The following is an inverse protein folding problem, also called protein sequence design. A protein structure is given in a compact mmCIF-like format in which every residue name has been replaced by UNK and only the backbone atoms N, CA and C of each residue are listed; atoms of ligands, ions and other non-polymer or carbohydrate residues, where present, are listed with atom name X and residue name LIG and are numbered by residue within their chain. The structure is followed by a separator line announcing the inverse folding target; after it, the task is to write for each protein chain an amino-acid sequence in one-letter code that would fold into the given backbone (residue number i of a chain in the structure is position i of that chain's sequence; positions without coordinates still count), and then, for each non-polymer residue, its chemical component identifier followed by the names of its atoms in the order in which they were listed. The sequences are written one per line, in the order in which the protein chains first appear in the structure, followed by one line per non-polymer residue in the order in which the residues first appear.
data_IF_356066580516
#
_entry.id   IF_356066580516
#
_cell.length_a   1.000
_cell.length_b   1.000
_cell.length_c   1.000
_cell.angle_alpha   90.00
_cell.angle_beta   90.00
_cell.angle_gamma   90.00
#
_symmetry.space_group_name_H-M   'P 1'
#
loop_
_entity.id
_entity.type
_entity.pdbx_description
1 polymer ?
#
# COMPACT_ATOMS: atom_id res chain seq x y z
N UNK A 1 0.16 5.54 15.33
CA UNK A 1 0.49 5.44 13.84
C UNK A 1 0.78 4.47 13.51
N UNK A 2 -0.50 4.12 11.96
CA UNK A 2 -0.23 2.99 10.90
C UNK A 2 0.71 3.58 11.01
N UNK A 3 1.62 2.37 9.91
CA UNK A 3 3.12 1.85 9.50
C UNK A 3 2.54 1.61 8.57
N UNK A 4 1.81 1.99 7.21
CA UNK A 4 1.73 1.26 6.35
C UNK A 4 2.44 1.20 5.15
N UNK A 5 3.73 1.73 5.44
CA UNK A 5 4.86 1.78 4.86
C UNK A 5 5.61 0.35 5.02
N UNK A 6 5.48 0.21 6.57
CA UNK A 6 6.25 -1.50 7.42
C UNK A 6 5.25 -2.44 6.76
N UNK A 7 3.81 -2.38 6.63
CA UNK A 7 2.99 -3.21 5.89
C UNK A 7 3.22 -3.49 4.57
N UNK A 8 3.55 -2.16 3.90
CA UNK A 8 3.82 -2.78 2.60
C UNK A 8 5.04 -3.54 2.00
N UNK A 9 6.31 -2.99 2.60
CA UNK A 9 7.54 -4.06 3.07
C UNK A 9 7.07 -5.49 3.39
N UNK A 10 5.97 -6.09 3.82
CA UNK A 10 5.60 -6.97 4.73
C UNK A 10 4.79 -8.08 3.36
N UNK A 11 4.21 -6.82 2.76
CA UNK A 11 3.59 -7.59 1.29
C UNK A 11 5.01 -7.57 0.08
N UNK A 12 5.88 -6.74 0.02
CA UNK A 12 6.72 -6.44 -0.87
C UNK A 12 8.13 -7.20 -0.90
N UNK A 13 8.37 -7.75 0.22
CA UNK A 13 9.32 -7.98 0.27
C UNK A 13 11.19 -7.98 -0.35
N UNK A 14 11.04 -8.49 -1.64
CA UNK A 14 12.07 -7.99 -2.27
C UNK A 14 12.09 -7.03 -3.02
N UNK A 15 11.02 -6.22 -2.79
CA UNK A 15 10.98 -4.50 -3.04
C UNK A 15 11.71 -3.43 -1.66
N UNK A 16 11.57 -4.19 -0.72
CA UNK A 16 11.86 -3.88 0.77
C UNK A 16 12.36 -1.85 0.86
N UNK A 17 13.37 -2.05 0.31
CA UNK A 17 14.92 -0.80 0.04
C UNK A 17 14.07 0.48 -1.24
N UNK A 18 13.66 -0.47 -1.96
CA UNK A 18 12.91 0.72 -3.27
C UNK A 18 11.98 1.62 -2.59
N UNK A 19 10.71 0.76 -1.52
CA UNK A 19 10.01 1.24 -0.62
C UNK A 19 10.05 1.97 0.68
N UNK A 20 11.02 2.12 1.76
CA UNK A 20 12.19 2.64 1.83
C UNK A 20 12.48 4.35 1.39
N UNK A 21 13.31 4.12 0.13
CA UNK A 21 13.67 5.01 -0.31
C UNK A 21 12.83 5.94 -1.04
N UNK A 22 11.77 5.37 -1.39
CA UNK A 22 10.27 6.46 -1.92
C UNK A 22 9.50 6.79 -1.01
N UNK A 23 9.24 6.01 0.41
CA UNK A 23 8.47 7.09 1.37
C UNK A 23 9.12 7.95 1.52
N UNK A 24 10.83 7.80 1.88
CA UNK A 24 11.57 9.09 2.33
C UNK A 24 11.42 10.32 1.79
N UNK A 25 10.52 10.16 0.60
CA UNK A 25 10.83 11.67 -0.01
C UNK A 25 9.41 11.60 -0.83
N UNK A 26 8.04 10.99 -0.98
CA UNK A 26 7.37 11.04 -1.74
C UNK A 26 6.14 10.82 -0.41
N UNK A 27 5.24 11.93 -0.19
CA UNK A 27 4.31 11.83 1.01
C UNK A 27 3.27 11.05 0.13
N UNK A 28 2.86 11.15 -0.75
CA UNK A 28 2.02 11.15 -1.74
C UNK A 28 2.07 9.21 -1.58
N UNK A 29 3.38 8.87 -1.63
CA UNK A 29 3.23 7.37 -1.81
C UNK A 29 2.92 7.02 -0.10
N UNK A 30 4.19 7.80 0.61
CA UNK A 30 3.15 7.18 2.44
C UNK A 30 1.67 7.31 2.29
N UNK A 31 1.10 8.00 1.41
CA UNK A 31 -0.57 8.39 1.91
C UNK A 31 -1.02 7.10 1.53
N UNK A 32 -0.95 6.52 -0.05
CA UNK A 32 -1.26 5.24 -0.39
C UNK A 32 -0.69 3.86 0.31
N UNK A 33 0.29 3.70 0.77
CA UNK A 33 0.58 3.10 1.64
C UNK A 33 -0.03 2.96 3.13
N UNK A 34 -0.50 4.16 3.39
CA UNK A 34 -1.45 3.86 4.83
C UNK A 34 -2.85 3.66 4.35
N UNK A 35 -3.51 4.56 3.12
CA UNK A 35 -4.79 4.24 2.72
C UNK A 35 -5.27 2.20 1.97
N UNK A 36 -3.65 1.99 1.64
CA UNK A 36 -3.51 0.32 1.72
C UNK A 36 -3.79 -0.26 2.62
N UNK A 37 -2.87 -0.18 4.12
CA UNK A 37 -3.42 -0.52 5.10
C UNK A 37 -4.69 -0.29 5.67
N UNK A 38 -5.19 0.58 5.72
CA UNK A 38 -6.44 0.90 6.28
C UNK A 38 -7.42 0.22 5.63
N UNK A 39 -7.32 -0.18 4.27
CA UNK A 39 -8.60 -0.75 3.31
C UNK A 39 -8.53 -2.45 3.67
N UNK A 40 -6.82 -3.11 3.92
CA UNK A 40 -6.58 -3.97 4.29
C UNK A 40 -7.53 -4.50 6.14
N UNK A 41 -7.52 -3.35 6.65
CA UNK A 41 -7.52 -3.37 8.44
C UNK A 41 -9.67 -3.40 8.37
N UNK A 42 -10.12 -2.72 7.65
CA UNK A 42 -11.65 -2.81 7.27
C UNK A 42 -12.03 -3.50 6.65
N UNK A 43 -11.38 -4.34 5.12
CA UNK A 43 -11.44 -5.66 4.94
C UNK A 43 -11.68 -6.63 6.09
N UNK A 44 -10.91 -6.92 7.02
CA UNK A 44 -10.53 -7.52 8.40
C UNK A 44 -12.01 -7.71 9.00
N UNK A 45 -11.76 -6.58 8.82
CA UNK A 45 -13.32 -6.09 10.11
C UNK A 45 -14.55 -6.59 9.39
N UNK A 46 -14.63 -6.00 8.21
CA UNK A 46 -16.29 -6.96 7.52
C UNK A 46 -15.92 -8.21 7.67
N UNK A 47 -14.81 -8.91 7.21
CA UNK A 47 -14.67 -10.79 7.52
C UNK A 47 -15.24 -10.92 8.58
N UNK A 48 -15.13 -10.21 9.69
CA UNK A 48 -15.49 -10.90 11.13
C UNK A 48 -17.36 -10.46 11.57
N UNK A 49 -17.52 -9.45 10.07
CA UNK A 49 -19.03 -9.02 10.69
C UNK A 49 -20.34 -9.87 10.47
N UNK A 50 -21.43 -9.55 11.17
CA UNK A 50 -22.50 -10.30 10.83
C UNK A 50 -23.98 -9.75 9.88
N UNK A 51 -23.49 -8.56 9.69
CA UNK A 51 -24.23 -7.46 8.54
C UNK A 51 -24.55 -8.18 7.61
N UNK A 52 -25.96 -8.21 7.08
CA UNK A 52 -26.24 -8.55 5.63
C UNK A 52 -25.36 -7.88 4.47
N UNK A 53 -25.00 -7.03 4.29
CA UNK A 53 -24.02 -5.82 3.60
C UNK A 53 -22.38 -6.78 3.51
N UNK A 54 -21.87 -7.60 4.59
CA UNK A 54 -20.87 -8.39 4.74
C UNK A 54 -20.27 -8.51 3.28
N UNK A 55 -20.97 -9.38 2.17
CA UNK A 55 -20.14 -9.72 1.32
C UNK A 55 -19.76 -8.80 0.41
N UNK A 56 -20.92 -7.55 0.31
CA UNK A 56 -20.54 -6.73 -0.56
C UNK A 56 -19.37 -5.60 -0.12
N UNK A 57 -19.80 -5.94 1.11
CA UNK A 57 -18.12 -5.06 1.66
C UNK A 57 -17.18 -5.58 1.55
N UNK A 58 -17.10 -6.86 1.59
CA UNK A 58 -15.52 -7.65 1.12
C UNK A 58 -15.30 -7.72 -0.17
N UNK A 59 -16.31 -7.20 -0.69
CA UNK A 59 -15.90 -7.62 -2.39
C UNK A 59 -15.61 -6.09 -2.89
N UNK A 60 -16.10 -4.70 -2.57
CA UNK A 60 -15.31 -3.88 -2.70
C UNK A 60 -14.46 -3.37 -2.19
N UNK A 61 -13.95 -3.83 -0.62
CA UNK A 61 -12.41 -3.75 -0.69
C UNK A 61 -11.81 -4.31 -1.10
N UNK A 62 -12.07 -6.09 -1.36
CA UNK A 62 -10.86 -6.56 -2.37
C UNK A 62 -10.81 -6.14 -3.58
N UNK A 63 -11.46 -5.33 -4.38
CA UNK A 63 -11.24 -4.61 -5.56
C UNK A 63 -10.26 -3.50 -5.37
N UNK A 64 -10.63 -2.57 -4.35
CA UNK A 64 -10.16 -1.55 -3.78
C UNK A 64 -8.41 -1.67 -3.23
N UNK A 65 -7.76 -3.06 -2.68
CA UNK A 65 -6.78 -3.45 -2.73
C UNK A 65 -6.21 -3.94 -3.62
N UNK A 66 -6.97 -4.79 -4.99
CA UNK A 66 -6.49 -4.90 -5.58
C UNK A 66 -5.95 -3.83 -6.78
N UNK A 67 -6.52 -2.62 -6.93
CA UNK A 67 -6.21 -1.64 -7.52
C UNK A 67 -4.93 -1.11 -6.92
N UNK A 68 -5.25 -0.43 -5.54
CA UNK A 68 -4.02 -0.13 -4.94
C UNK A 68 -2.38 -1.01 -4.85
N UNK A 69 -2.89 -2.28 -4.78
CA UNK A 69 -1.56 -3.00 -5.08
C UNK A 69 -0.55 -2.87 -6.32
N UNK A 70 -1.85 -2.76 -7.47
CA UNK A 70 -1.35 -2.41 -8.94
C UNK A 70 -0.50 -0.72 -8.67
N UNK A 71 -1.10 -0.02 -8.41
CA UNK A 71 -1.05 1.40 -8.13
C UNK A 71 0.81 1.48 -7.46
N UNK A 72 1.12 0.62 -6.32
CA UNK A 72 2.19 -0.09 -5.45
C UNK A 72 3.63 -0.14 -7.28
N UNK A 73 2.65 -1.57 -7.18
CA UNK A 73 3.80 -1.88 -8.42
C UNK A 73 4.17 -1.22 -9.52
N UNK A 74 3.46 -0.30 -10.00
CA UNK A 74 4.01 0.31 -11.26
C UNK A 74 4.06 1.95 -10.36
N UNK A 75 4.23 2.26 -9.50
CA UNK A 75 5.10 3.05 -8.36
C UNK A 75 6.55 2.91 -8.39
N UNK A 76 6.37 1.71 -8.01
CA UNK A 76 7.98 1.01 -7.28
C UNK A 76 8.50 1.10 -8.73
N UNK A 77 7.55 0.33 -10.06
CA UNK A 77 8.19 0.11 -11.64
C UNK A 77 9.09 1.59 -11.94
N UNK A 78 8.45 2.65 -12.16
CA UNK A 78 8.32 4.01 -12.47
C UNK A 78 9.59 5.14 -11.47
N UNK A 79 9.82 4.14 -10.28
CA UNK A 79 11.11 4.53 -9.24
C UNK A 79 12.69 3.93 -9.66
N UNK A 80 12.18 2.40 -10.32
CA UNK A 80 13.75 2.15 -10.64
C UNK A 80 14.11 2.15 -11.82
N UNK A 81 13.19 3.15 -12.60
CA UNK A 81 13.51 3.52 -14.27
C UNK A 81 14.04 4.98 -14.31
N UNK A 82 13.86 5.85 -13.42
CA UNK A 82 14.35 6.98 -12.90
C UNK A 82 15.28 6.75 -12.32
N UNK A 83 16.67 6.85 -11.53
CA UNK A 83 17.44 6.95 -10.94
C UNK A 83 17.37 7.57 -9.85
N UNK A 84 17.44 6.99 -8.96
CA UNK A 84 16.83 7.87 -7.60
C UNK A 84 18.36 8.30 -7.22
N UNK A 85 18.63 9.90 -7.59
CA UNK A 85 19.40 10.38 -7.30
C UNK A 85 19.70 10.79 -5.73
N UNK A 86 21.03 10.05 -4.99
CA UNK A 86 21.02 10.81 -3.94
C UNK A 86 20.83 11.75 -3.85
N UNK A 87 20.74 12.45 -2.25
CA UNK A 87 20.86 13.86 -1.59
C UNK A 87 22.25 13.99 -2.13
N UNK A 88 22.57 15.58 -2.52
CA UNK A 88 23.57 15.89 -3.12
C UNK A 88 24.21 16.71 -1.27
N UNK A 89 25.10 15.88 -0.56
CA UNK A 89 25.52 16.11 0.60
C UNK A 89 25.06 17.39 1.65
#
# INVERSE_FOLDING_TARGET
MENGVGFVIGCFKERAKAIEELAARKEGFRDLCDDFLTAHDEKLQWEGSSAPERGERIAEYQELIDSMRIEIELTLDRAAIVPLRPPRR
#
